data_IF_268735655190
#
_entry.id   IF_268735655190
#
_cell.length_a   1.000
_cell.length_b   1.000
_cell.length_c   1.000
_cell.angle_alpha   90.00
_cell.angle_beta   90.00
_cell.angle_gamma   90.00
#
_symmetry.space_group_name_H-M   'P 1'
#
loop_
_entity.id
_entity.type
_entity.pdbx_description
1 polymer ?
#
# COMPACT_ATOMS: atom_id res chain seq x y z
N UNK A 1 31.71 52.04 -33.25
CA UNK A 1 30.13 51.61 -33.49
C UNK A 1 29.81 50.36 -33.41
N UNK A 2 31.21 49.48 -33.89
CA UNK A 2 31.05 47.89 -34.05
C UNK A 2 31.16 47.23 -32.96
N UNK A 3 31.66 47.83 -31.54
CA UNK A 3 31.51 47.23 -30.11
C UNK A 3 30.14 47.12 -29.60
N UNK A 4 29.54 48.28 -29.75
CA UNK A 4 28.30 48.23 -29.08
C UNK A 4 27.20 47.00 -29.57
N UNK A 5 27.12 46.38 -31.02
CA UNK A 5 26.54 45.99 -31.83
C UNK A 5 26.57 44.47 -31.22
N UNK A 6 27.92 44.17 -30.80
CA UNK A 6 28.39 42.84 -30.41
C UNK A 6 27.98 42.41 -28.74
N UNK A 7 27.59 43.80 -28.11
CA UNK A 7 27.69 43.72 -26.47
C UNK A 7 25.81 43.34 -26.07
N UNK A 8 25.15 43.88 -27.05
CA UNK A 8 23.62 44.13 -27.43
C UNK A 8 23.07 42.29 -27.69
N UNK A 9 24.23 41.58 -28.66
CA UNK A 9 23.77 40.65 -28.94
C UNK A 9 24.05 39.51 -27.94
N UNK A 10 25.09 39.60 -27.33
CA UNK A 10 25.37 38.39 -25.93
C UNK A 10 24.40 38.98 -24.67
N UNK A 11 23.52 39.71 -24.54
CA UNK A 11 22.77 40.07 -23.49
C UNK A 11 21.46 39.76 -24.13
N UNK A 12 21.58 39.52 -25.42
CA UNK A 12 20.17 38.98 -26.55
C UNK A 12 20.59 37.46 -26.01
N UNK A 13 21.69 36.41 -26.04
CA UNK A 13 21.19 35.41 -26.03
C UNK A 13 21.82 35.05 -24.67
N UNK A 14 22.17 35.59 -23.43
CA UNK A 14 22.07 35.59 -22.14
C UNK A 14 20.10 35.13 -21.56
N UNK A 15 19.53 36.10 -22.29
CA UNK A 15 18.16 36.07 -21.94
C UNK A 15 17.41 34.78 -21.97
N UNK A 16 17.79 33.85 -23.10
CA UNK A 16 17.25 33.02 -23.94
C UNK A 16 17.10 31.58 -23.36
N UNK A 17 18.17 31.93 -21.94
CA UNK A 17 17.64 30.37 -21.84
C UNK A 17 17.48 30.14 -20.21
N UNK A 18 16.59 31.15 -19.70
CA UNK A 18 15.67 31.22 -18.42
C UNK A 18 14.39 30.64 -18.82
N UNK A 19 13.91 29.38 -18.56
CA UNK A 19 13.24 28.68 -18.65
C UNK A 19 12.00 28.83 -18.21
N UNK A 20 10.60 30.40 -18.22
CA UNK A 20 10.16 30.37 -17.94
C UNK A 20 8.96 29.35 -17.04
N UNK A 21 9.36 29.62 -15.73
CA UNK A 21 8.01 29.32 -15.00
C UNK A 21 6.79 29.45 -15.53
N UNK A 22 6.24 28.18 -15.20
CA UNK A 22 4.39 28.60 -15.14
C UNK A 22 3.86 29.49 -14.08
N UNK A 23 3.39 30.49 -14.72
CA UNK A 23 2.08 31.95 -13.80
C UNK A 23 1.85 31.17 -12.68
N UNK A 24 1.43 30.15 -12.33
CA UNK A 24 0.60 29.78 -11.77
C UNK A 24 1.45 28.63 -10.73
N UNK A 25 2.52 28.45 -11.26
CA UNK A 25 3.76 27.55 -10.39
C UNK A 25 4.11 27.96 -8.95
N UNK A 26 3.92 29.47 -8.49
CA UNK A 26 4.61 29.75 -7.42
C UNK A 26 3.16 29.77 -5.87
N UNK A 27 2.20 29.70 -6.98
CA UNK A 27 0.49 29.90 -5.77
C UNK A 27 0.55 28.06 -5.76
N UNK A 28 0.78 27.67 -6.87
CA UNK A 28 -0.04 25.85 -6.77
C UNK A 28 1.33 25.04 -5.57
N UNK A 29 2.46 25.62 -5.90
CA UNK A 29 3.67 25.63 -4.85
C UNK A 29 3.28 25.24 -3.33
N UNK A 30 2.78 26.71 -3.15
CA UNK A 30 2.31 27.10 -1.68
C UNK A 30 1.27 25.93 -0.98
N UNK A 31 0.48 25.72 -2.03
CA UNK A 31 -0.83 24.76 -1.92
C UNK A 31 -0.35 23.49 -1.66
N UNK A 32 0.44 22.51 -2.44
CA UNK A 32 0.85 21.82 -2.06
C UNK A 32 1.69 21.68 -0.77
N UNK A 33 2.44 22.07 -0.32
CA UNK A 33 3.42 22.54 0.80
C UNK A 33 1.66 22.74 2.30
N UNK A 34 1.24 23.24 2.13
CA UNK A 34 0.25 23.28 2.41
C UNK A 34 -1.15 22.24 2.77
N UNK A 35 -0.91 21.58 1.68
CA UNK A 35 -1.92 19.98 2.22
C UNK A 35 -0.93 19.11 2.63
N UNK A 36 0.12 19.06 2.69
CA UNK A 36 1.35 18.18 3.47
C UNK A 36 1.61 18.51 4.51
N UNK A 37 1.54 19.79 5.51
CA UNK A 37 1.43 20.82 6.26
C UNK A 37 -0.36 20.15 7.00
N UNK A 38 -1.24 20.41 6.35
CA UNK A 38 -2.08 19.80 7.00
C UNK A 38 -2.55 18.15 6.90
N UNK A 39 -1.86 17.59 6.27
CA UNK A 39 -1.80 16.03 6.40
C UNK A 39 -0.83 15.43 8.01
N UNK A 40 0.10 16.42 8.15
CA UNK A 40 0.77 16.57 9.30
C UNK A 40 0.11 16.81 10.66
N UNK A 41 -0.82 17.59 10.69
CA UNK A 41 -1.67 18.11 11.77
C UNK A 41 -3.01 17.13 11.78
N UNK A 42 -3.10 16.34 11.06
CA UNK A 42 -4.54 15.62 10.80
C UNK A 42 -5.79 16.16 10.63
N UNK A 43 -5.59 17.27 9.94
CA UNK A 43 -6.72 18.25 9.35
C UNK A 43 -7.24 18.02 8.60
N UNK A 44 -8.40 17.04 8.43
CA UNK A 44 -9.15 16.72 7.70
C UNK A 44 -9.55 17.49 6.85
N UNK A 45 -10.29 18.25 7.70
CA UNK A 45 -11.52 19.41 6.91
C UNK A 45 -10.29 20.30 6.01
N UNK A 46 -9.23 21.07 6.50
CA UNK A 46 -8.75 21.72 5.94
C UNK A 46 -7.90 21.31 4.81
N UNK A 47 -7.33 20.03 4.70
CA UNK A 47 -7.15 19.16 3.51
C UNK A 47 -8.23 19.12 2.68
N UNK A 48 -9.80 18.84 3.03
CA UNK A 48 -11.04 19.28 2.01
C UNK A 48 -10.78 20.87 1.26
N UNK A 49 -10.67 21.14 2.15
CA UNK A 49 -10.74 22.76 1.66
C UNK A 49 -9.68 23.09 0.39
N UNK A 50 -8.79 22.52 0.33
CA UNK A 50 -7.95 22.63 -0.74
C UNK A 50 -7.84 21.46 -2.47
N UNK A 51 -8.86 20.66 -2.10
CA UNK A 51 -8.96 19.18 -2.56
C UNK A 51 -10.16 19.71 -3.40
N UNK A 52 -10.19 19.74 -5.25
CA UNK A 52 -11.51 19.89 -5.89
C UNK A 52 -11.92 18.49 -6.08
N UNK A 53 -13.69 18.70 -6.02
CA UNK A 53 -14.81 17.61 -6.25
C UNK A 53 -14.47 16.76 -7.25
N UNK A 54 -13.89 17.53 -8.58
CA UNK A 54 -13.54 16.35 -9.81
C UNK A 54 -11.89 15.58 -9.79
N UNK A 55 -11.52 16.09 -8.39
CA UNK A 55 -10.23 15.48 -8.43
C UNK A 55 -10.09 13.29 -9.12
N UNK A 56 -8.80 13.38 -9.96
CA UNK A 56 -8.50 12.05 -9.93
C UNK A 56 -7.14 11.94 -9.52
N UNK A 57 -6.68 10.72 -8.53
CA UNK A 57 -5.70 10.25 -7.62
C UNK A 57 -5.80 9.28 -8.04
N UNK A 58 -4.55 8.51 -7.90
CA UNK A 58 -3.54 7.50 -8.24
C UNK A 58 -3.06 7.25 -7.01
N UNK A 59 -2.54 5.95 -6.99
CA UNK A 59 -1.96 5.32 -5.80
C UNK A 59 -0.73 4.56 -6.40
N UNK A 60 -0.33 3.91 -5.70
CA UNK A 60 1.49 2.88 -5.96
C UNK A 60 0.90 1.52 -5.46
N UNK A 61 -0.12 1.39 -5.07
CA UNK A 61 -0.67 0.04 -4.92
C UNK A 61 -0.71 -0.70 -6.42
N UNK A 62 -0.31 -1.79 -6.24
CA UNK A 62 -0.53 -3.31 -7.67
C UNK A 62 -2.15 -3.29 -7.70
N UNK A 63 -2.59 -3.03 -9.34
CA UNK A 63 -4.05 -3.11 -9.54
C UNK A 63 -5.19 -2.33 -9.15
N UNK A 64 -4.46 -1.06 -8.10
CA UNK A 64 -5.69 -0.29 -8.37
C UNK A 64 -5.95 0.47 -9.10
N UNK A 65 -7.36 0.73 -9.66
CA UNK A 65 -7.98 2.19 -10.41
C UNK A 65 -7.79 3.30 -9.33
N UNK A 66 -7.94 4.13 -10.20
CA UNK A 66 -8.08 5.72 -9.92
C UNK A 66 -8.84 6.39 -9.12
N UNK A 67 -9.11 7.14 -8.01
CA UNK A 67 -9.99 7.23 -6.94
C UNK A 67 -10.23 8.34 -7.35
N UNK A 68 -12.18 8.93 -7.13
CA UNK A 68 -12.57 9.96 -7.01
C UNK A 68 -12.34 10.36 -5.84
N UNK A 69 -13.42 12.02 -5.61
CA UNK A 69 -12.99 12.58 -4.23
C UNK A 69 -13.46 11.68 -3.09
N UNK A 70 -14.07 11.44 -3.03
CA UNK A 70 -14.41 10.32 -1.39
C UNK A 70 -13.57 9.13 -1.44
N UNK A 71 -13.55 8.67 -2.51
CA UNK A 71 -12.39 7.36 -2.24
C UNK A 71 -10.65 7.94 -1.78
N UNK A 72 -10.84 9.28 -2.14
CA UNK A 72 -9.39 9.80 -1.75
C UNK A 72 -9.32 10.29 -0.62
N UNK A 73 -10.74 11.27 -0.67
CA UNK A 73 -10.93 11.57 1.06
C UNK A 73 -10.80 10.38 2.51
N UNK A 74 -11.31 9.46 1.83
CA UNK A 74 -11.29 7.93 2.98
C UNK A 74 -9.78 7.42 2.80
N UNK A 75 -8.96 7.44 1.56
CA UNK A 75 -7.87 7.21 1.58
C UNK A 75 -6.60 8.08 2.72
N UNK A 76 -6.56 9.27 2.42
CA UNK A 76 -6.10 10.13 3.57
C UNK A 76 -6.70 9.92 5.33
N UNK A 77 -7.88 9.73 4.86
CA UNK A 77 -8.57 9.27 6.60
C UNK A 77 -7.96 8.36 7.11
N UNK A 78 -7.58 7.22 6.09
CA UNK A 78 -7.25 5.97 6.77
C UNK A 78 -5.66 6.12 6.66
N UNK A 79 -4.82 7.12 6.30
CA UNK A 79 -3.16 7.32 7.06
C UNK A 79 -3.27 8.13 8.32
N UNK A 80 -4.36 8.45 8.57
CA UNK A 80 -4.71 9.40 9.85
C UNK A 80 -5.00 8.34 11.04
N UNK A 81 -5.94 7.13 10.83
CA UNK A 81 -5.96 6.24 11.68
C UNK A 81 -4.59 5.48 11.49
N UNK A 82 -3.67 5.06 11.11
CA UNK A 82 -3.46 4.10 10.85
C UNK A 82 -1.83 4.65 11.25
N UNK A 83 -1.62 5.81 10.99
CA UNK A 83 -0.14 6.57 11.67
C UNK A 83 0.05 7.98 12.55
N UNK A 84 0.58 7.91 14.05
CA UNK A 84 1.04 9.02 14.65
C UNK A 84 2.24 9.81 14.15
N UNK A 85 2.59 10.82 14.57
CA UNK A 85 3.51 11.70 14.53
C UNK A 85 4.15 11.63 13.06
N UNK A 86 2.92 12.28 12.21
CA UNK A 86 3.48 12.01 10.72
C UNK A 86 4.20 13.18 10.36
N UNK A 87 5.36 12.96 9.51
CA UNK A 87 6.03 14.28 9.06
C UNK A 87 6.81 14.27 7.90
N UNK A 88 6.66 15.34 6.72
CA UNK A 88 7.07 14.80 5.57
C UNK A 88 8.73 15.79 5.39
N UNK A 89 9.86 15.07 5.06
CA UNK A 89 11.33 16.11 5.01
C UNK A 89 11.17 15.53 3.35
N UNK A 90 11.04 17.21 2.63
CA UNK A 90 11.39 17.31 1.48
C UNK A 90 12.80 17.17 1.17
N UNK A 91 12.97 16.42 -0.14
CA UNK A 91 14.55 16.24 -0.72
C UNK A 91 14.70 17.44 -1.45
N UNK A 92 13.56 18.00 -2.51
CA UNK A 92 13.80 18.78 -3.42
C UNK A 92 11.79 18.88 -3.72
N UNK A 93 11.76 20.27 -4.31
CA UNK A 93 10.24 20.40 -4.96
C UNK A 93 10.66 20.85 -6.32
N UNK A 94 9.88 20.93 -7.02
CA UNK A 94 10.06 20.78 -8.40
C UNK A 94 8.55 21.35 -9.24
N UNK A 95 8.95 22.00 -10.59
CA UNK A 95 7.58 22.44 -11.55
C UNK A 95 7.78 20.79 -12.04
N UNK A 96 6.58 21.06 -12.15
CA UNK A 96 5.67 19.59 -13.21
C UNK A 96 5.94 20.22 -14.84
N UNK A 97 5.48 19.31 -15.76
CA UNK A 97 5.09 19.14 -16.91
C UNK A 97 4.05 18.37 -17.65
N UNK A 98 3.43 19.28 -18.95
CA UNK A 98 2.59 18.23 -19.47
C UNK A 98 3.35 16.77 -20.49
N UNK A 99 3.07 16.00 -21.21
CA UNK A 99 3.61 15.44 -21.96
C UNK A 99 4.33 15.56 -23.21
N UNK A 100 4.06 16.45 -23.38
CA UNK A 100 5.42 17.12 -24.21
C UNK A 100 6.49 18.24 -23.52
N UNK A 101 6.79 17.91 -22.47
CA UNK A 101 7.51 18.90 -21.18
C UNK A 101 7.52 20.02 -21.21
N UNK A 102 6.48 20.74 -21.37
CA UNK A 102 6.27 22.46 -21.52
C UNK A 102 5.37 22.10 -19.64
N UNK A 103 6.05 23.06 -19.04
CA UNK A 103 6.09 23.71 -17.45
C UNK A 103 4.40 24.06 -17.64
N UNK A 104 3.40 23.58 -16.58
CA UNK A 104 2.04 23.26 -17.06
C UNK A 104 1.31 23.75 -15.57
N UNK A 105 2.42 24.04 -14.48
CA UNK A 105 1.42 24.83 -13.26
C UNK A 105 1.70 23.97 -12.23
N UNK A 106 1.98 22.44 -12.51
CA UNK A 106 1.61 20.86 -11.90
C UNK A 106 3.31 21.30 -10.65
N UNK A 107 3.08 20.37 -9.99
CA UNK A 107 4.24 20.28 -8.59
C UNK A 107 4.61 19.03 -8.89
N UNK A 108 5.57 18.39 -8.10
CA UNK A 108 6.25 17.54 -7.95
C UNK A 108 7.52 17.85 -6.52
N UNK A 109 7.63 16.25 -6.16
CA UNK A 109 8.30 16.84 -4.58
C UNK A 109 8.80 15.15 -4.53
N UNK A 110 10.22 15.31 -4.34
CA UNK A 110 11.00 13.55 -3.77
C UNK A 110 10.77 14.26 -2.04
N UNK A 111 10.63 12.64 -1.30
CA UNK A 111 11.11 13.57 -0.18
C UNK A 111 10.61 11.83 0.74
N UNK A 112 10.83 12.05 2.40
CA UNK A 112 10.52 11.02 2.97
C UNK A 112 9.65 11.28 3.74
N UNK A 113 8.54 10.89 3.98
CA UNK A 113 7.33 10.76 4.95
C UNK A 113 7.78 9.80 6.35
N UNK A 114 7.87 10.18 7.60
CA UNK A 114 8.03 9.53 8.57
C UNK A 114 6.58 9.36 9.48
N UNK A 115 6.99 8.65 10.40
CA UNK A 115 5.68 8.67 11.73
C UNK A 115 5.38 7.16 12.57
N UNK A 116 4.95 6.99 13.10
CA UNK A 116 4.47 5.84 13.90
C UNK A 116 3.45 5.40 13.69
N UNK A 117 3.67 3.90 13.47
CA UNK A 117 2.21 2.94 13.10
C UNK A 117 1.50 2.47 14.41
N UNK A 118 0.23 2.91 14.52
CA UNK A 118 -0.39 3.07 15.91
C UNK A 118 -0.86 2.19 15.99
N UNK A 119 -0.84 0.68 15.88
CA UNK A 119 -0.73 -0.43 16.23
C UNK A 119 -0.15 -1.57 16.80
N UNK A 120 1.33 -1.24 15.99
CA UNK A 120 2.55 -1.94 16.41
C UNK A 120 3.63 -1.28 16.95
N UNK A 121 3.24 0.07 16.56
CA UNK A 121 4.36 0.65 17.61
C UNK A 121 5.40 1.23 16.49
N UNK A 122 5.69 0.55 15.44
CA UNK A 122 7.01 0.57 14.44
C UNK A 122 7.17 1.98 13.69
N UNK A 123 8.25 2.52 13.49
CA UNK A 123 8.86 3.82 12.91
C UNK A 123 8.66 3.36 11.34
N UNK A 124 7.57 4.20 10.63
CA UNK A 124 7.57 4.16 9.39
C UNK A 124 8.80 5.44 8.62
N UNK A 125 9.27 4.91 7.78
CA UNK A 125 10.43 5.79 6.89
C UNK A 125 10.34 5.47 5.32
N UNK A 126 9.36 6.30 4.92
CA UNK A 126 8.78 5.79 3.75
C UNK A 126 9.46 6.79 2.21
N UNK A 127 10.31 6.60 1.89
CA UNK A 127 10.96 7.39 0.43
C UNK A 127 10.14 7.47 -0.44
N UNK A 128 9.44 8.33 -1.10
CA UNK A 128 8.82 8.27 -2.82
C UNK A 128 8.76 9.63 -3.54
N UNK A 129 7.73 9.54 -4.06
CA UNK A 129 7.88 10.75 -5.49
C UNK A 129 6.26 11.08 -4.93
N UNK A 130 5.67 12.24 -5.05
CA UNK A 130 3.70 12.42 -5.19
C UNK A 130 4.33 14.33 -6.17
N UNK A 131 2.94 13.59 -7.01
CA UNK A 131 2.81 14.92 -7.77
C UNK A 131 1.65 15.56 -7.50
N UNK A 132 1.02 16.68 -8.22
CA UNK A 132 -0.03 17.42 -7.61
C UNK A 132 -0.38 18.00 -9.10
N UNK A 133 -1.09 17.99 -9.85
CA UNK A 133 -2.25 18.73 -10.68
C UNK A 133 -2.96 19.70 -10.12
N UNK A 134 -3.71 21.57 -10.70
CA UNK A 134 -4.53 22.02 -9.77
C UNK A 134 -5.30 22.49 -11.10
N UNK A 135 -6.83 22.89 -10.77
CA UNK A 135 -7.82 23.50 -11.41
C UNK A 135 -7.30 24.56 -11.46
N UNK A 136 -8.14 25.96 -12.12
CA UNK A 136 -7.76 27.13 -12.40
C UNK A 136 -8.44 28.00 -11.45
N UNK A 137 -8.94 27.36 -10.37
CA UNK A 137 -8.82 28.17 -9.19
C UNK A 137 -8.23 27.68 -8.18
N UNK A 138 -7.03 26.77 -8.30
CA UNK A 138 -5.48 26.14 -7.31
C UNK A 138 -6.05 25.41 -6.28
N UNK A 139 -7.31 24.76 -6.48
CA UNK A 139 -7.72 23.52 -5.64
C UNK A 139 -6.81 21.91 -6.58
N UNK A 140 -6.40 21.42 -5.80
CA UNK A 140 -5.65 19.98 -6.41
C UNK A 140 -6.82 18.96 -7.00
N UNK A 141 -6.34 18.98 -8.58
CA UNK A 141 -7.76 18.19 -9.32
C UNK A 141 -6.79 16.92 -9.70
N UNK A 142 -5.16 16.44 -9.73
CA UNK A 142 -4.72 15.79 -9.78
C UNK A 142 -4.02 14.85 -8.56
N UNK A 143 -3.80 14.00 -8.33
CA UNK A 143 -2.47 14.01 -7.33
C UNK A 143 -2.32 12.61 -7.81
N UNK A 144 -0.70 11.87 -7.56
CA UNK A 144 -0.69 10.60 -7.35
C UNK A 144 0.67 10.63 -6.96
N UNK A 145 1.14 9.07 -6.39
CA UNK A 145 2.61 8.98 -5.43
C UNK A 145 2.96 7.82 -6.18
N UNK A 146 4.49 7.56 -5.95
CA UNK A 146 4.96 6.32 -6.31
C UNK A 146 5.88 5.77 -4.56
N UNK A 147 5.66 4.67 -4.27
CA UNK A 147 6.86 4.54 -3.38
C UNK A 147 6.28 2.95 -2.83
N UNK A 148 7.47 2.26 -1.91
CA UNK A 148 7.33 0.99 -1.70
C UNK A 148 5.88 0.66 -0.89
N UNK A 149 4.82 0.66 -1.49
CA UNK A 149 3.60 0.41 -1.03
C UNK A 149 3.33 -0.72 0.21
N UNK A 150 4.16 -2.11 -0.76
CA UNK A 150 4.37 -3.57 0.01
C UNK A 150 5.38 -3.49 0.81
N UNK A 151 6.30 -3.21 0.37
CA UNK A 151 7.74 -2.91 1.55
C UNK A 151 7.09 -2.08 2.92
N UNK A 152 6.36 -0.75 2.53
CA UNK A 152 5.77 -0.44 3.70
C UNK A 152 4.75 -0.95 4.70
N UNK A 153 3.70 -1.58 4.06
CA UNK A 153 2.81 -2.66 4.36
C UNK A 153 3.53 -4.00 5.33
N UNK A 154 4.27 -4.49 4.81
CA UNK A 154 5.34 -5.64 5.50
C UNK A 154 6.11 -5.74 6.48
N UNK A 155 6.55 -3.72 6.33
CA UNK A 155 7.27 -3.60 7.31
C UNK A 155 6.75 -2.73 8.61
N UNK A 156 5.62 -2.11 8.83
CA UNK A 156 4.87 -1.77 9.66
C UNK A 156 3.76 -1.98 10.16
N UNK A 157 2.94 -2.40 9.47
CA UNK A 157 1.60 -2.78 9.58
C UNK A 157 1.39 -4.39 10.51
N UNK A 158 0.37 -4.64 11.03
CA UNK A 158 0.48 -5.55 12.36
C UNK A 158 0.01 -6.87 10.82
N UNK A 159 0.70 -8.22 11.22
CA UNK A 159 0.44 -9.49 10.53
C UNK A 159 -0.29 -10.20 11.48
N UNK A 160 -1.60 -10.65 10.72
CA UNK A 160 -2.45 -12.07 11.28
C UNK A 160 -2.09 -13.46 10.75
N UNK A 161 -0.99 -13.62 11.03
CA UNK A 161 -0.40 -15.02 10.68
C UNK A 161 -1.52 -16.12 11.09
N UNK A 162 -1.65 -17.33 10.76
CA UNK A 162 -2.34 -18.55 10.96
C UNK A 162 -1.38 -19.86 10.22
N UNK A 163 -0.55 -20.53 11.50
CA UNK A 163 0.04 -21.93 11.17
C UNK A 163 -0.57 -22.95 10.96
N UNK A 164 -1.08 -23.49 10.13
CA UNK A 164 -1.35 -24.92 10.28
C UNK A 164 -0.93 -26.19 9.92
N UNK A 165 -0.42 -26.92 10.75
CA UNK A 165 -0.12 -28.02 10.90
C UNK A 165 -0.55 -29.18 10.14
N UNK A 166 -0.17 -30.21 9.28
CA UNK A 166 -1.14 -31.53 9.31
C UNK A 166 -0.62 -32.77 9.47
N UNK A 167 -0.38 -33.25 10.34
CA UNK A 167 0.03 -34.90 10.65
C UNK A 167 0.01 -35.88 9.87
N UNK A 168 0.50 -36.68 8.76
CA UNK A 168 -0.27 -37.37 8.00
C UNK A 168 0.38 -39.07 8.00
N UNK A 169 -0.51 -39.68 7.95
CA UNK A 169 -0.33 -41.18 7.98
C UNK A 169 0.86 -41.64 6.91
N UNK A 170 1.48 -42.42 7.37
CA UNK A 170 2.36 -42.58 5.89
C UNK A 170 1.62 -43.45 5.12
N UNK A 171 2.50 -42.88 3.77
CA UNK A 171 1.66 -43.40 2.35
C UNK A 171 0.54 -42.57 2.05
N UNK A 172 -0.11 -41.73 3.10
CA UNK A 172 -1.15 -40.68 2.82
C UNK A 172 -0.74 -39.78 2.19
N UNK A 173 0.36 -38.78 1.90
CA UNK A 173 0.79 -37.88 1.76
C UNK A 173 -0.33 -37.27 0.46
N UNK A 174 -0.14 -38.23 -0.83
CA UNK A 174 -0.78 -37.61 -2.34
C UNK A 174 -2.31 -37.25 -1.67
N UNK A 175 -2.79 -38.42 -1.28
CA UNK A 175 -4.42 -38.81 -0.97
C UNK A 175 -4.62 -36.91 -0.10
N UNK A 176 -4.23 -36.43 1.04
CA UNK A 176 -4.31 -35.01 1.78
C UNK A 176 -3.87 -34.04 0.67
N UNK A 177 -2.90 -33.77 -0.44
CA UNK A 177 -2.33 -33.22 -1.53
C UNK A 177 -3.51 -32.98 -2.29
N UNK A 178 -4.13 -34.26 -2.92
CA UNK A 178 -5.36 -33.93 -4.09
C UNK A 178 -6.27 -33.46 -3.49
N UNK A 179 -6.58 -33.58 -2.12
CA UNK A 179 -7.87 -33.10 -1.70
C UNK A 179 -7.16 -31.20 -1.15
N UNK A 180 -5.78 -30.99 -0.79
CA UNK A 180 -5.71 -29.65 -0.38
C UNK A 180 -5.74 -28.87 -2.10
N UNK A 181 -5.33 -29.54 -3.00
CA UNK A 181 -5.10 -28.77 -4.10
C UNK A 181 -6.37 -28.78 -4.88
N UNK A 182 -7.57 -29.71 -4.56
CA UNK A 182 -8.52 -29.45 -5.10
C UNK A 182 -9.64 -28.09 -5.36
N UNK A 183 -10.59 -27.53 -6.16
CA UNK A 183 -11.64 -26.27 -5.65
C UNK A 183 -11.59 -26.00 -4.46
N UNK A 184 -12.44 -27.27 -4.02
CA UNK A 184 -12.96 -27.03 -2.29
C UNK A 184 -11.56 -26.87 -1.30
N UNK A 185 -10.26 -27.10 -1.49
CA UNK A 185 -9.60 -27.37 -0.99
C UNK A 185 -8.52 -25.77 -0.64
N UNK A 186 -7.58 -25.59 -0.86
CA UNK A 186 -6.64 -24.40 -0.55
C UNK A 186 -6.89 -23.08 -1.89
N UNK A 187 -7.24 -23.23 -2.75
CA UNK A 187 -8.35 -22.20 -4.20
C UNK A 187 -9.05 -21.52 -2.93
N UNK A 188 -10.10 -22.56 -2.59
CA UNK A 188 -11.30 -21.97 -1.85
C UNK A 188 -11.06 -20.97 -0.62
N UNK A 189 -9.91 -21.74 0.12
CA UNK A 189 -9.23 -21.09 1.55
C UNK A 189 -9.05 -19.73 0.73
N UNK A 190 -7.70 -19.33 -0.64
CA UNK A 190 -7.22 -18.53 -0.62
C UNK A 190 -8.31 -17.54 -1.15
N UNK A 191 -9.26 -17.05 -1.84
CA UNK A 191 -10.95 -16.48 -2.10
C UNK A 191 -11.26 -16.37 -1.01
N UNK A 192 -11.35 -17.05 -0.23
CA UNK A 192 -12.15 -16.59 0.93
C UNK A 192 -11.74 -15.26 1.81
N UNK A 193 -13.07 -14.24 1.79
CA UNK A 193 -13.22 -12.92 2.45
C UNK A 193 -11.79 -12.86 3.98
N UNK A 194 -11.45 -11.53 3.78
CA UNK A 194 -9.70 -11.68 4.48
C UNK A 194 -8.66 -12.41 4.50
N UNK A 195 -8.45 -13.55 3.32
CA UNK A 195 -7.56 -13.83 2.93
C UNK A 195 -6.15 -13.88 2.29
N UNK A 196 -5.27 -13.07 3.00
CA UNK A 196 -4.58 -12.09 1.85
C UNK A 196 -3.39 -12.86 1.31
N UNK A 197 -2.95 -13.42 2.08
CA UNK A 197 -1.62 -14.65 1.48
C UNK A 197 -1.93 -16.17 1.63
N UNK A 198 -1.49 -17.23 1.36
CA UNK A 198 -1.68 -18.47 1.69
C UNK A 198 -0.61 -19.29 0.83
N UNK A 199 0.35 -20.27 1.99
CA UNK A 199 1.15 -20.64 1.29
C UNK A 199 1.75 -21.81 1.69
N UNK A 200 1.72 -23.29 1.07
CA UNK A 200 1.85 -24.50 1.43
C UNK A 200 3.59 -25.00 1.74
N UNK A 201 4.16 -25.62 2.47
CA UNK A 201 5.21 -26.57 2.12
C UNK A 201 4.89 -27.96 2.74
N UNK A 202 6.17 -28.85 2.45
CA UNK A 202 5.80 -30.24 2.55
C UNK A 202 7.27 -30.53 3.15
N UNK A 203 6.70 -31.19 4.50
CA UNK A 203 7.98 -32.30 4.97
C UNK A 203 7.90 -33.76 4.71
N UNK A 204 8.56 -34.20 3.46
CA UNK A 204 8.28 -35.38 3.09
C UNK A 204 8.51 -36.25 4.13
N UNK A 205 10.12 -36.09 5.33
CA UNK A 205 10.56 -36.77 6.13
C UNK A 205 9.77 -37.42 7.42
N UNK A 206 9.20 -36.10 7.85
CA UNK A 206 8.27 -36.43 8.60
C UNK A 206 6.12 -36.62 8.32
N UNK A 207 5.94 -36.77 7.12
CA UNK A 207 4.61 -36.88 6.48
C UNK A 207 3.85 -35.44 6.80
N UNK A 208 4.67 -34.24 6.95
CA UNK A 208 3.69 -33.40 7.78
C UNK A 208 3.70 -32.06 6.41
N UNK A 209 2.53 -31.55 6.19
CA UNK A 209 2.01 -30.25 5.60
C UNK A 209 1.88 -29.24 6.27
N UNK A 210 3.25 -28.20 6.27
CA UNK A 210 2.39 -27.04 7.23
C UNK A 210 1.82 -25.39 5.42
N UNK A 211 0.42 -24.70 6.04
CA UNK A 211 0.00 -24.10 5.77
C UNK A 211 -0.14 -22.61 6.33
N UNK A 212 0.34 -21.92 5.89
CA UNK A 212 0.77 -20.51 6.77
C UNK A 212 -0.16 -19.59 5.80
N UNK A 213 -0.79 -18.71 6.52
CA UNK A 213 -2.09 -17.88 5.91
C UNK A 213 -1.51 -16.65 6.64
N UNK A 214 -1.69 -15.48 6.14
CA UNK A 214 -1.77 -14.25 6.21
C UNK A 214 -3.94 -13.86 6.23
N UNK A 215 -4.28 -13.25 6.91
CA UNK A 215 -5.31 -12.60 6.88
C UNK A 215 -5.68 -11.31 7.72
N UNK A 216 -6.58 -10.50 7.01
CA UNK A 216 -6.52 -9.78 7.31
C UNK A 216 -7.30 -8.96 8.76
N UNK A 217 -7.44 -9.91 9.74
CA UNK A 217 -7.51 -9.75 10.89
C UNK A 217 -8.19 -11.12 11.34
N UNK A 218 -7.91 -11.38 12.42
CA UNK A 218 -8.74 -12.60 13.61
C UNK A 218 -9.44 -12.65 13.34
N UNK A 219 -10.43 -12.27 13.34
CA UNK A 219 -12.21 -12.18 12.77
C UNK A 219 -12.53 -13.00 11.61
N UNK A 220 -11.70 -12.28 10.48
CA UNK A 220 -11.67 -12.93 9.49
C UNK A 220 -11.41 -14.21 9.65
N UNK A 221 -10.55 -14.90 10.06
CA UNK A 221 -9.93 -15.88 10.30
C UNK A 221 -11.00 -16.85 10.84
N UNK A 222 -11.40 -16.64 12.00
CA UNK A 222 -12.60 -17.15 13.09
C UNK A 222 -13.59 -17.42 12.06
N UNK A 223 -13.85 -16.39 11.28
CA UNK A 223 -15.47 -16.49 10.43
C UNK A 223 -15.26 -17.78 9.62
N UNK A 224 -13.95 -17.84 8.97
CA UNK A 224 -13.21 -18.87 7.98
C UNK A 224 -13.74 -20.44 8.49
N UNK A 225 -12.59 -20.34 9.31
CA UNK A 225 -12.38 -21.99 10.61
C UNK A 225 -14.14 -22.48 10.70
N UNK A 226 -14.89 -21.34 11.49
CA UNK A 226 -16.04 -21.73 11.67
C UNK A 226 -16.96 -22.09 10.41
N UNK A 227 -16.98 -21.87 9.55
CA UNK A 227 -17.62 -22.32 8.20
C UNK A 227 -16.98 -23.65 7.79
N UNK A 228 -15.42 -23.89 8.04
CA UNK A 228 -15.01 -24.70 7.55
C UNK A 228 -15.30 -26.16 8.37
N UNK A 229 -15.63 -25.59 9.37
CA UNK A 229 -16.39 -26.91 10.69
C UNK A 229 -17.68 -26.85 9.91
N UNK A 230 -18.51 -26.65 9.82
CA UNK A 230 -19.67 -26.25 10.12
C UNK A 230 -20.75 -26.63 8.56
N UNK A 231 -19.93 -25.92 7.22
CA UNK A 231 -20.57 -25.77 6.43
C UNK A 231 -19.76 -26.63 4.94
N UNK A 232 -18.29 -26.91 5.37
CA UNK A 232 -17.28 -27.24 4.44
C UNK A 232 -17.59 -28.87 4.81
N UNK A 233 -17.31 -29.93 3.75
CA UNK A 233 -16.57 -30.98 4.09
C UNK A 233 -15.05 -31.46 3.77
N UNK A 234 -14.03 -30.36 3.58
CA UNK A 234 -12.56 -30.58 3.04
C UNK A 234 -11.94 -30.78 4.52
N UNK A 235 -12.16 -30.35 5.82
CA UNK A 235 -11.93 -31.55 7.00
C UNK A 235 -11.66 -32.43 7.21
N UNK A 236 -13.22 -32.79 7.10
CA UNK A 236 -14.37 -34.05 7.22
C UNK A 236 -13.08 -35.31 6.10
N UNK A 237 -13.03 -34.72 4.99
CA UNK A 237 -12.52 -35.93 3.72
C UNK A 237 -11.24 -36.00 4.03
N UNK A 238 -10.26 -35.61 5.17
CA UNK A 238 -8.94 -35.44 5.41
C UNK A 238 -8.44 -36.39 6.57
N UNK A 239 -9.63 -36.12 7.50
CA UNK A 239 -9.31 -36.97 8.60
C UNK A 239 -8.62 -38.10 9.05
N UNK A 240 -9.74 -38.94 8.16
CA UNK A 240 -9.48 -40.24 8.11
C UNK A 240 -7.80 -40.59 7.64
N UNK A 241 -6.77 -39.70 6.80
CA UNK A 241 -5.88 -39.86 6.27
C UNK A 241 -4.80 -39.11 7.51
N UNK A 242 -4.94 -38.50 8.64
CA UNK A 242 -4.19 -37.98 9.31
C UNK A 242 -4.11 -38.91 10.70
N UNK A 243 -2.55 -38.62 11.27
CA UNK A 243 -2.47 -38.82 12.26
C UNK A 243 -3.16 -38.66 13.29
N UNK A 244 -3.63 -39.72 14.26
CA UNK A 244 -4.83 -39.50 15.22
C UNK A 244 -6.40 -38.53 14.86
N UNK A 245 -6.91 -38.54 13.61
CA UNK A 245 -7.55 -38.26 12.82
C UNK A 245 -7.54 -36.84 12.98
N UNK A 246 -8.89 -36.24 13.47
CA UNK A 246 -9.01 -34.41 13.60
C UNK A 246 -7.66 -34.20 14.63
N UNK A 247 -7.29 -35.06 15.42
CA UNK A 247 -5.84 -34.41 16.43
C UNK A 247 -4.75 -33.95 15.41
N UNK A 248 -4.63 -34.63 14.31
CA UNK A 248 -3.50 -34.39 13.45
C UNK A 248 -3.24 -32.97 12.75
N UNK A 249 -4.67 -32.08 13.19
CA UNK A 249 -4.69 -30.73 12.59
C UNK A 249 -4.29 -30.25 13.54
N UNK A 250 -3.02 -29.09 13.58
CA UNK A 250 -2.69 -28.04 14.60
C UNK A 250 -2.79 -26.84 14.03
N UNK A 251 -2.99 -25.97 14.77
CA UNK A 251 -3.42 -24.53 14.22
C UNK A 251 -2.82 -23.61 15.65
N UNK A 252 -1.45 -23.01 15.22
CA UNK A 252 -1.44 -21.75 15.68
C UNK A 252 -1.34 -20.87 14.86
N UNK A 253 -2.10 -20.09 16.49
CA UNK A 253 -2.24 -18.33 16.58
C UNK A 253 -0.54 -17.61 17.05
N UNK A 254 -0.23 -17.01 16.16
CA UNK A 254 1.18 -16.07 16.41
C UNK A 254 0.78 -14.68 17.18
N UNK A 255 -0.45 -14.64 17.75
CA UNK A 255 -0.75 -13.13 18.07
C UNK A 255 -0.35 -12.91 19.31
N UNK A 256 0.09 -13.29 20.40
CA UNK A 256 0.68 -12.71 21.09
C UNK A 256 2.40 -13.03 21.54
N UNK A 257 3.29 -13.80 20.48
CA UNK A 257 4.72 -14.16 20.28
C UNK A 257 5.06 -13.75 18.93
N UNK A 258 4.35 -12.92 18.13
CA UNK A 258 5.12 -12.63 16.67
C UNK A 258 5.84 -11.27 16.85
N UNK A 259 7.03 -12.00 16.36
CA UNK A 259 8.18 -10.73 16.10
C UNK A 259 8.64 -10.81 14.89
N UNK A 260 8.73 -9.55 14.11
CA UNK A 260 9.46 -9.24 12.81
C UNK A 260 10.94 -8.87 13.14
N UNK A 261 11.50 -9.56 12.52
CA UNK A 261 13.30 -8.83 12.97
C UNK A 261 13.45 -8.03 11.69
#
# INVERSE_FOLDING_TARGET
>A
MKKISLLAIVVLFASSCMQQQHPDYAKNLETAKKLFQLHELEDYDGQAALISKDIVAETSLYGSEKMGYDEFMANIKGYHMAFDNVKYTPEVWLPGSDTLGNLNGSVRTYGVWTGTQVQTKKELSLKGYWYFGFDENGLLNAQGDYFDFGGMINAVYPKNLVIVSLDIKEGKLDNVLEILNSEGGLPTTKAYDGCLSLEMTINENSNTIWVVGEWATNDHYAAYLKWRQTEDTVIGAMVPFLKGGADGINIVHPNTGYQSF
#
